data_IF_162053598703
#
_entry.id   IF_162053598703
#
_cell.length_a   1.000
_cell.length_b   1.000
_cell.length_c   1.000
_cell.angle_alpha   90.00
_cell.angle_beta   90.00
_cell.angle_gamma   90.00
#
_symmetry.space_group_name_H-M   'P 1'
#
loop_
_entity.id
_entity.type
_entity.pdbx_description
1 polymer ?
#
# COMPACT_ATOMS: atom_id res chain seq x y z
N UNK A 1 7.42 7.65 17.66
CA UNK A 1 7.96 7.16 18.93
C UNK A 1 7.79 7.73 20.04
N UNK A 2 8.61 8.82 19.90
CA UNK A 2 8.56 9.43 21.32
C UNK A 2 7.67 9.78 22.31
N UNK A 3 6.41 9.92 21.26
CA UNK A 3 5.57 10.31 22.67
C UNK A 3 5.17 8.72 23.28
N UNK A 4 4.92 8.13 22.30
CA UNK A 4 4.22 6.68 22.90
C UNK A 4 5.67 6.28 24.00
N UNK A 5 6.91 6.08 24.07
CA UNK A 5 8.13 6.21 24.95
C UNK A 5 7.68 7.09 26.31
N UNK A 6 7.61 8.27 25.67
CA UNK A 6 7.20 9.19 27.13
C UNK A 6 5.76 8.61 27.89
N UNK A 7 4.75 8.45 27.42
CA UNK A 7 3.61 7.44 27.62
C UNK A 7 4.50 6.59 28.43
N UNK A 8 5.07 5.68 28.13
CA UNK A 8 5.56 4.08 28.63
C UNK A 8 6.76 4.55 29.46
N UNK A 9 7.29 5.58 30.09
CA UNK A 9 8.17 5.67 30.87
C UNK A 9 10.22 5.41 30.81
N UNK A 10 9.69 5.52 29.04
CA UNK A 10 10.94 4.79 28.48
C UNK A 10 11.97 6.08 27.67
N UNK A 11 13.13 5.61 28.03
CA UNK A 11 13.75 6.92 27.33
C UNK A 11 14.19 6.76 26.09
N UNK A 12 14.31 7.47 25.38
CA UNK A 12 14.01 7.48 23.59
C UNK A 12 15.11 8.32 23.20
N UNK A 13 15.97 8.10 22.76
CA UNK A 13 17.09 8.91 21.87
C UNK A 13 17.24 8.21 20.24
N UNK A 14 16.32 9.36 19.56
CA UNK A 14 16.17 9.49 18.32
C UNK A 14 17.69 9.47 17.42
N UNK A 15 17.69 8.69 16.73
CA UNK A 15 18.60 9.02 15.44
C UNK A 15 18.39 8.96 13.74
N UNK A 16 18.44 10.58 13.45
CA UNK A 16 17.92 11.21 12.37
C UNK A 16 19.05 10.75 10.98
N UNK A 17 18.23 10.16 10.45
CA UNK A 17 18.94 10.10 9.20
C UNK A 17 18.24 10.08 8.07
N UNK A 18 18.84 10.58 6.64
CA UNK A 18 18.35 11.84 5.90
C UNK A 18 17.96 10.18 4.51
N UNK A 19 18.94 9.67 4.49
CA UNK A 19 19.32 8.15 4.09
C UNK A 19 18.79 6.85 4.22
N UNK A 20 17.96 6.35 3.52
CA UNK A 20 17.50 4.85 3.52
C UNK A 20 18.33 4.22 3.74
N UNK A 21 19.56 3.77 2.93
CA UNK A 21 20.12 3.28 3.17
C UNK A 21 21.41 3.47 4.40
N UNK A 22 21.69 4.47 5.30
CA UNK A 22 22.01 4.44 6.14
C UNK A 22 21.49 3.94 7.94
N UNK A 23 20.14 3.98 7.53
CA UNK A 23 19.27 3.55 8.44
C UNK A 23 19.69 2.02 8.79
N UNK A 24 19.87 0.92 7.63
CA UNK A 24 20.41 -0.78 8.06
C UNK A 24 21.58 -0.42 8.40
N UNK A 25 22.10 0.03 8.08
CA UNK A 25 23.78 0.27 8.65
C UNK A 25 24.14 0.42 9.93
N UNK A 26 23.37 1.58 10.39
CA UNK A 26 23.34 2.23 11.57
C UNK A 26 22.68 0.85 12.71
N UNK A 27 22.06 0.13 12.16
CA UNK A 27 21.26 -0.85 13.12
C UNK A 27 22.34 -2.17 13.21
N UNK A 28 23.17 -2.22 11.93
CA UNK A 28 23.61 -3.88 11.90
C UNK A 28 25.14 -3.06 12.59
N UNK A 29 25.64 -2.50 12.65
CA UNK A 29 27.19 -1.52 13.03
C UNK A 29 26.65 -1.74 14.47
N UNK A 30 25.12 -1.50 15.51
CA UNK A 30 25.11 -1.53 16.53
C UNK A 30 25.20 0.01 17.18
N UNK A 31 25.04 0.96 15.84
CA UNK A 31 25.04 2.52 16.22
C UNK A 31 23.61 2.71 16.84
N UNK A 32 22.54 1.65 16.43
CA UNK A 32 20.97 2.05 16.68
C UNK A 32 20.59 0.49 17.21
N UNK A 33 20.11 0.37 18.23
CA UNK A 33 19.59 -0.87 19.53
C UNK A 33 18.22 -1.15 18.15
N UNK A 34 17.15 -0.24 17.71
CA UNK A 34 16.15 -0.47 16.65
C UNK A 34 15.83 0.66 15.56
N UNK A 35 14.93 -0.22 14.79
CA UNK A 35 14.62 0.66 13.58
C UNK A 35 13.12 0.81 13.50
N UNK A 36 12.38 1.74 13.56
CA UNK A 36 10.95 2.00 13.63
C UNK A 36 10.55 2.91 12.20
N UNK A 37 9.60 1.83 11.33
CA UNK A 37 8.63 2.44 10.22
C UNK A 37 7.37 1.98 10.17
N UNK A 38 6.70 1.99 9.43
CA UNK A 38 5.70 1.08 8.81
C UNK A 38 5.86 -0.42 8.95
N UNK A 39 5.00 -1.28 9.33
CA UNK A 39 5.06 -2.48 9.51
C UNK A 39 5.57 -3.49 7.82
N UNK A 40 4.95 -2.53 7.15
CA UNK A 40 4.90 -3.15 5.79
C UNK A 40 6.38 -2.87 5.08
N UNK A 41 6.68 -1.52 5.76
CA UNK A 41 8.14 -1.54 5.33
C UNK A 41 9.00 -2.10 6.03
N UNK A 42 9.08 -1.78 7.06
CA UNK A 42 9.78 -2.70 7.52
C UNK A 42 10.24 -4.29 7.46
N UNK A 43 8.84 -4.69 6.98
CA UNK A 43 8.95 -6.39 6.78
C UNK A 43 9.66 -6.40 5.37
N UNK A 44 9.32 -5.67 4.63
CA UNK A 44 10.38 -5.06 3.10
C UNK A 44 11.51 -4.94 3.42
N UNK A 45 12.18 -3.89 4.27
CA UNK A 45 13.39 -3.69 4.11
C UNK A 45 14.26 -4.86 5.06
N UNK A 46 13.82 -5.31 6.42
CA UNK A 46 14.25 -6.32 6.90
C UNK A 46 15.02 -7.53 6.22
N UNK A 47 13.82 -7.72 5.15
CA UNK A 47 14.47 -8.93 4.07
C UNK A 47 14.91 -8.67 2.89
N UNK A 48 15.21 -7.26 2.57
CA UNK A 48 15.65 -7.08 0.93
C UNK A 48 16.98 -5.87 1.61
N UNK A 49 17.31 -5.50 2.39
CA UNK A 49 18.39 -4.94 3.23
C UNK A 49 19.73 -5.32 4.61
N UNK A 50 18.91 -5.74 4.85
CA UNK A 50 19.86 -6.94 6.16
C UNK A 50 20.66 -8.00 5.55
N UNK A 51 22.17 -7.56 6.08
CA UNK A 51 22.40 -8.56 5.58
C UNK A 51 22.39 -10.16 5.80
N UNK A 52 21.76 -10.13 7.68
CA UNK A 52 21.06 -11.42 8.24
C UNK A 52 20.10 -11.07 8.78
N UNK A 53 19.04 -10.98 8.01
CA UNK A 53 17.45 -10.94 8.19
C UNK A 53 17.08 -12.07 9.54
N UNK A 54 17.73 -12.99 9.79
CA UNK A 54 17.10 -14.10 10.27
C UNK A 54 17.90 -13.77 11.82
N UNK A 55 18.61 -12.52 12.01
CA UNK A 55 19.21 -12.03 13.53
C UNK A 55 18.49 -10.88 13.59
N UNK A 56 17.19 -10.68 13.76
CA UNK A 56 15.98 -9.57 13.92
C UNK A 56 14.85 -9.65 14.11
N UNK A 57 13.88 -9.22 14.93
CA UNK A 57 12.90 -9.46 15.22
C UNK A 57 11.75 -8.41 14.79
N UNK A 58 10.74 -8.42 14.15
CA UNK A 58 9.64 -7.06 13.65
C UNK A 58 8.91 -7.63 14.76
N UNK A 59 8.94 -6.45 16.23
CA UNK A 59 8.10 -6.75 17.44
C UNK A 59 6.34 -6.92 16.92
N UNK A 60 5.86 -7.64 18.21
CA UNK A 60 4.30 -7.81 17.99
C UNK A 60 3.30 -6.10 17.68
N UNK A 61 3.85 -5.30 18.55
CA UNK A 61 3.29 -4.48 18.78
C UNK A 61 3.36 -3.13 17.63
N UNK A 62 2.22 -2.71 17.44
CA UNK A 62 1.67 -1.70 16.81
C UNK A 62 1.94 -0.50 17.43
N UNK A 63 2.65 0.87 16.90
CA UNK A 63 3.01 2.01 17.36
C UNK A 63 1.85 3.16 17.26
N UNK A 64 1.26 2.83 15.72
CA UNK A 64 0.45 4.01 15.17
C UNK A 64 -0.33 3.33 14.49
N UNK A 65 -1.35 4.09 13.89
CA UNK A 65 -2.82 3.78 12.38
C UNK A 65 -2.05 3.98 11.65
N UNK A 66 -1.65 3.80 10.37
CA UNK A 66 -0.77 4.20 9.43
C UNK A 66 -1.51 3.71 7.91
N UNK A 67 -2.52 4.53 7.70
CA UNK A 67 -3.93 3.63 6.31
C UNK A 67 -3.47 4.82 5.33
N UNK A 68 -2.28 3.29 4.34
CA UNK A 68 -1.69 3.94 3.64
C UNK A 68 -2.63 4.42 1.90
N UNK A 69 -3.27 5.48 1.93
CA UNK A 69 -4.08 6.02 1.11
C UNK A 69 -3.69 6.43 -0.41
N UNK A 70 -4.38 6.41 -1.82
CA UNK A 70 -3.76 7.43 -2.33
C UNK A 70 -4.14 8.48 -2.05
N UNK A 71 -3.66 9.70 -2.60
CA UNK A 71 -3.47 11.22 -2.00
C UNK A 71 -2.68 11.70 -3.75
N UNK A 72 -4.12 12.59 -3.79
CA UNK A 72 -3.87 13.85 -4.91
C UNK A 72 -4.46 15.45 -4.05
N UNK A 73 -4.17 16.18 -5.57
CA UNK A 73 -4.04 17.20 -5.25
C UNK A 73 -5.90 18.08 -4.92
N UNK A 74 -5.83 18.69 -3.93
CA UNK A 74 -7.48 19.30 -3.97
C UNK A 74 -7.88 20.37 -5.30
N UNK A 75 -8.96 20.09 -5.53
CA UNK A 75 -9.55 21.23 -6.74
C UNK A 75 -9.54 20.19 -7.97
N UNK A 76 -9.28 19.05 -8.15
CA UNK A 76 -9.17 18.30 -9.40
C UNK A 76 -10.36 16.92 -9.29
N UNK A 77 -11.58 16.93 -9.16
CA UNK A 77 -12.25 16.18 -8.75
C UNK A 77 -12.81 14.93 -10.08
N UNK A 78 -12.00 15.45 -11.02
CA UNK A 78 -12.01 14.47 -11.75
C UNK A 78 -10.99 13.34 -12.00
N UNK A 79 -9.18 13.62 -11.24
CA UNK A 79 -8.63 12.82 -10.84
C UNK A 79 -8.80 12.48 -9.48
N UNK A 80 -9.34 13.00 -9.11
CA UNK A 80 -9.83 11.76 -7.53
C UNK A 80 -10.50 11.02 -7.43
N UNK A 81 -11.81 11.21 -8.28
CA UNK A 81 -12.60 10.30 -9.46
C UNK A 81 -11.91 9.05 -9.71
N UNK A 82 -11.15 9.28 -10.84
CA UNK A 82 -10.06 8.06 -11.48
C UNK A 82 -9.52 6.96 -10.16
N UNK A 83 -8.44 7.81 -9.78
CA UNK A 83 -7.74 7.43 -8.57
C UNK A 83 -8.24 6.85 -7.61
N UNK A 84 -9.49 7.30 -6.99
CA UNK A 84 -10.71 6.23 -6.43
C UNK A 84 -11.40 5.43 -7.12
N UNK A 85 -11.96 5.59 -8.44
CA UNK A 85 -12.59 4.36 -9.09
C UNK A 85 -11.55 3.33 -9.42
N UNK A 86 -10.07 3.46 -9.70
CA UNK A 86 -9.23 2.17 -9.91
C UNK A 86 -8.93 1.55 -8.53
N UNK A 87 -8.95 2.38 -7.36
CA UNK A 87 -9.00 1.31 -6.09
C UNK A 87 -10.00 0.40 -6.18
N UNK A 88 -10.88 1.02 -6.19
CA UNK A 88 -12.90 0.32 -5.76
C UNK A 88 -12.85 -0.81 -6.91
N UNK A 89 -12.43 -0.75 -7.95
CA UNK A 89 -12.48 -1.49 -9.76
C UNK A 89 -11.36 -2.93 -9.20
N UNK A 90 -10.13 -2.77 -8.81
CA UNK A 90 -9.26 -3.75 -8.09
C UNK A 90 -9.84 -4.41 -6.60
N UNK A 91 -10.53 -4.09 -6.14
CA UNK A 91 -10.81 -4.39 -4.84
C UNK A 91 -12.11 -5.50 -5.41
N UNK A 92 -13.22 -5.05 -5.92
CA UNK A 92 -14.06 -5.46 -6.43
C UNK A 92 -13.85 -6.31 -7.65
N UNK A 93 -12.69 -6.59 -8.20
CA UNK A 93 -11.97 -7.40 -9.39
C UNK A 93 -11.73 -8.66 -8.56
N UNK A 94 -10.86 -8.43 -7.43
CA UNK A 94 -10.65 -9.42 -6.46
C UNK A 94 -11.83 -9.79 -5.91
N UNK A 95 -12.99 -9.31 -5.25
CA UNK A 95 -14.06 -10.15 -4.93
C UNK A 95 -14.80 -10.80 -5.64
N UNK A 96 -14.81 -10.74 -6.71
CA UNK A 96 -15.47 -11.48 -8.25
C UNK A 96 -14.66 -12.10 -8.72
N UNK A 97 -13.50 -12.61 -8.23
CA UNK A 97 -12.32 -13.69 -8.77
C UNK A 97 -12.13 -13.19 -9.98
N UNK A 98 -11.86 -12.08 -10.75
CA UNK A 98 -11.00 -11.17 -11.76
C UNK A 98 -9.84 -11.28 -11.41
N UNK A 99 -8.92 -12.16 -12.47
CA UNK A 99 -7.71 -12.08 -12.41
C UNK A 99 -7.29 -11.26 -13.76
N UNK A 100 -6.17 -11.37 -13.79
CA UNK A 100 -4.76 -11.02 -14.93
C UNK A 100 -5.31 -12.31 -15.85
N UNK A 101 -5.50 -13.29 -15.31
CA UNK A 101 -4.99 -14.70 -16.06
C UNK A 101 -6.94 -15.01 -17.17
N UNK A 102 -7.35 -14.52 -16.19
CA UNK A 102 -9.18 -14.85 -16.69
C UNK A 102 -9.70 -13.58 -17.54
N UNK A 103 -9.48 -12.63 -16.96
CA UNK A 103 -9.85 -11.31 -17.38
C UNK A 103 -10.76 -11.00 -18.86
N UNK A 104 -10.08 -12.04 -19.53
CA UNK A 104 -10.30 -11.79 -20.98
C UNK A 104 -11.45 -13.10 -21.18
N UNK A 105 -12.04 -14.36 -20.18
CA UNK A 105 -13.06 -14.94 -20.48
C UNK A 105 -13.72 -14.33 -19.60
N UNK A 106 -13.81 -13.70 -18.57
CA UNK A 106 -14.63 -13.08 -17.68
C UNK A 106 -15.87 -12.10 -18.47
N UNK A 107 -14.98 -11.68 -19.84
CA UNK A 107 -15.79 -10.88 -20.74
C UNK A 107 -17.64 -11.67 -21.62
N UNK A 108 -16.90 -12.98 -20.95
CA UNK A 108 -18.25 -13.59 -21.24
C UNK A 108 -19.40 -14.34 -19.93
N UNK A 109 -18.83 -13.68 -18.68
CA UNK A 109 -19.79 -13.79 -17.64
C UNK A 109 -20.97 -13.11 -17.69
N UNK A 110 -22.26 -14.27 -16.99
CA UNK A 110 -23.37 -13.91 -16.74
C UNK A 110 -23.51 -12.87 -15.94
N UNK A 111 -22.71 -12.52 -15.10
CA UNK A 111 -23.50 -11.97 -14.37
C UNK A 111 -22.76 -10.13 -14.51
N UNK A 112 -24.03 -9.35 -14.09
CA UNK A 112 -23.76 -7.95 -14.78
C UNK A 112 -22.92 -7.20 -14.35
N UNK A 113 -22.47 -7.36 -12.99
CA UNK A 113 -21.45 -6.56 -11.69
C UNK A 113 -20.27 -6.60 -13.22
N UNK A 114 -19.46 -8.34 -12.71
CA UNK A 114 -18.41 -8.45 -14.10
C UNK A 114 -18.66 -7.32 -15.58
N UNK A 115 -19.72 -8.12 -15.90
CA UNK A 115 -19.80 -7.10 -17.49
C UNK A 115 -19.40 -5.66 -17.23
N UNK A 116 -20.01 -5.45 -16.24
CA UNK A 116 -19.92 -3.62 -15.87
C UNK A 116 -18.53 -3.28 -15.45
N UNK A 117 -17.75 -3.97 -14.60
CA UNK A 117 -16.27 -3.92 -13.93
C UNK A 117 -15.57 -3.96 -15.25
N UNK A 118 -16.22 -4.83 -16.24
CA UNK A 118 -15.01 -5.00 -17.27
C UNK A 118 -15.21 -4.10 -18.77
N UNK A 119 -16.37 -3.37 -18.97
CA UNK A 119 -16.76 -2.18 -19.57
C UNK A 119 -17.23 -2.88 -21.03
N UNK A 120 -17.67 -3.96 -20.52
CA UNK A 120 -18.66 -4.76 -21.55
C UNK A 120 -20.12 -3.93 -21.63
N UNK A 121 -20.96 -3.72 -20.32
CA UNK A 121 -21.66 -2.79 -19.96
C UNK A 121 -21.15 -1.36 -20.03
N UNK A 122 -21.32 -0.28 -21.64
CA UNK A 122 -21.03 0.79 -21.48
C UNK A 122 -21.51 1.99 -20.55
N UNK A 123 -20.47 2.87 -20.37
CA UNK A 123 -20.84 4.13 -19.54
C UNK A 123 -20.13 4.83 -18.73
N UNK A 124 -19.28 3.33 -17.54
CA UNK A 124 -18.70 3.74 -16.66
C UNK A 124 -17.14 4.75 -17.34
N UNK A 125 -16.80 3.87 -18.12
CA UNK A 125 -15.10 4.59 -18.06
C UNK A 125 -15.44 6.11 -18.95
N UNK A 126 -16.34 6.17 -19.85
CA UNK A 126 -17.20 7.72 -19.89
C UNK A 126 -17.24 8.65 -18.69
N UNK A 127 -17.95 8.07 -17.94
CA UNK A 127 -18.36 9.22 -16.95
C UNK A 127 -17.20 9.49 -15.90
N UNK A 128 -15.70 8.43 -16.30
CA UNK A 128 -14.50 9.15 -15.67
C UNK A 128 -13.60 9.98 -16.47
N UNK A 129 -13.99 10.39 -17.92
CA UNK A 129 -13.59 10.65 -18.68
C UNK A 129 -12.55 9.52 -19.44
N UNK A 130 -12.85 8.18 -19.67
CA UNK A 130 -11.51 7.13 -20.26
C UNK A 130 -12.30 5.97 -20.85
N UNK A 131 -11.68 5.58 -21.59
CA UNK A 131 -12.07 4.37 -21.97
C UNK A 131 -13.30 3.47 -21.65
N UNK A 132 -14.23 2.91 -21.75
CA UNK A 132 -14.98 2.03 -21.01
C UNK A 132 -14.11 0.72 -20.93
N UNK A 133 -13.04 0.26 -21.77
CA UNK A 133 -11.85 -0.66 -21.53
C UNK A 133 -10.89 -0.36 -20.38
N UNK A 134 -10.81 0.43 -19.77
CA UNK A 134 -9.59 0.83 -18.87
C UNK A 134 -9.58 0.03 -17.90
N UNK A 135 -10.73 -0.61 -17.56
CA UNK A 135 -10.73 -1.66 -16.34
C UNK A 135 -10.04 -3.24 -16.62
N UNK A 136 -9.65 -3.53 -17.96
CA UNK A 136 -9.33 -4.66 -18.64
C UNK A 136 -7.87 -4.61 -18.95
#
# INVERSE_FOLDING_TARGET
>A
MTARASCRGLTFKPVLVENYDENFRLLESGRCDAYTNDKSNTAANMRTRLAKPEDWEILSENLSKEPLGPMVRQGDENWLGIVRWTLFALLEAEEYGITQKNVDEMLKSSNPNVLRILGVTPGMGKNLGLDDKTAR
#
